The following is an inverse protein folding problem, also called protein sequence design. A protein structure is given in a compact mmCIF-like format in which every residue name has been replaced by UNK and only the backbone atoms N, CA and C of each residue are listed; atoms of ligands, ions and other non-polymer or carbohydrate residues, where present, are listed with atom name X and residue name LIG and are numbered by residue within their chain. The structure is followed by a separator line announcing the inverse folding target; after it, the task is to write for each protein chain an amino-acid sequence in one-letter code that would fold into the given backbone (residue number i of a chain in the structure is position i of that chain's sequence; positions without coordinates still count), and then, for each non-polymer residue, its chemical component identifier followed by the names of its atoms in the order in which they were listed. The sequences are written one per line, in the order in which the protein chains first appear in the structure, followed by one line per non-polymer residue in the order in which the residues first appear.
data_IF_290102561712
#
_entry.id   IF_290102561712
#
_cell.length_a   1.000
_cell.length_b   1.000
_cell.length_c   1.000
_cell.angle_alpha   90.00
_cell.angle_beta   90.00
_cell.angle_gamma   90.00
#
_symmetry.space_group_name_H-M   'P 1'
#
loop_
_entity.id
_entity.type
_entity.pdbx_description
1 polymer ?
#
# COMPACT_ATOMS: atom_id res chain seq x y z
N UNK A 1 -1.47 -21.39 -65.39
CA UNK A 1 -1.75 -22.50 -64.84
C UNK A 1 -1.95 -22.03 -63.14
N UNK A 2 -3.38 -21.24 -62.82
CA UNK A 2 -4.28 -21.47 -61.83
C UNK A 2 -4.03 -22.36 -61.12
N UNK A 3 -4.12 -21.70 -59.39
CA UNK A 3 -4.74 -22.78 -58.24
C UNK A 3 -4.45 -21.75 -57.08
N UNK A 4 -5.22 -20.44 -57.01
CA UNK A 4 -5.83 -20.03 -55.84
C UNK A 4 -7.21 -19.86 -55.21
N UNK A 5 -8.51 -20.31 -56.39
CA UNK A 5 -9.39 -19.77 -55.99
C UNK A 5 -10.72 -20.65 -55.33
N UNK A 6 -10.08 -22.35 -54.67
CA UNK A 6 -11.01 -23.06 -54.60
C UNK A 6 -10.57 -23.46 -53.24
N UNK A 7 -9.84 -22.97 -52.51
CA UNK A 7 -9.95 -23.30 -51.30
C UNK A 7 -10.55 -22.30 -50.11
N UNK A 8 -10.92 -21.37 -50.49
CA UNK A 8 -11.46 -20.33 -49.45
C UNK A 8 -12.99 -20.40 -50.06
N UNK A 9 -13.29 -21.03 -50.93
CA UNK A 9 -15.22 -21.76 -51.01
C UNK A 9 -15.30 -22.85 -49.73
N UNK A 10 -14.29 -23.71 -49.95
CA UNK A 10 -14.57 -24.83 -48.92
C UNK A 10 -14.53 -24.10 -47.53
N UNK A 11 -13.54 -23.62 -47.09
CA UNK A 11 -12.79 -23.32 -45.41
C UNK A 11 -14.53 -22.24 -45.62
N UNK A 12 -15.20 -21.41 -46.46
CA UNK A 12 -16.57 -21.02 -46.13
C UNK A 12 -17.49 -21.22 -45.94
N UNK A 13 -18.04 -22.85 -46.30
CA UNK A 13 -19.03 -23.51 -46.23
C UNK A 13 -19.35 -24.36 -44.75
N UNK A 14 -17.50 -24.91 -44.81
CA UNK A 14 -17.15 -25.58 -43.35
C UNK A 14 -17.56 -24.32 -42.21
N UNK A 15 -16.76 -23.12 -42.42
CA UNK A 15 -17.17 -21.90 -41.25
C UNK A 15 -19.04 -22.09 -40.84
N UNK A 16 -19.27 -21.79 -42.23
CA UNK A 16 -20.83 -21.45 -42.11
C UNK A 16 -21.67 -22.88 -41.29
N UNK A 17 -21.20 -23.73 -42.32
CA UNK A 17 -22.21 -25.04 -41.55
C UNK A 17 -21.41 -25.37 -39.87
N UNK A 18 -20.48 -25.45 -39.63
CA UNK A 18 -20.32 -25.17 -37.86
C UNK A 18 -20.92 -24.03 -37.24
N UNK A 19 -21.12 -22.46 -37.76
CA UNK A 19 -21.88 -21.38 -37.37
C UNK A 19 -23.10 -21.71 -37.20
N UNK A 20 -24.04 -22.49 -37.85
CA UNK A 20 -25.51 -22.69 -38.13
C UNK A 20 -25.37 -24.00 -37.38
N UNK A 21 -24.64 -24.55 -37.00
CA UNK A 21 -24.98 -26.01 -36.27
C UNK A 21 -25.09 -26.07 -34.64
N UNK A 22 -24.91 -24.67 -34.26
CA UNK A 22 -25.14 -24.80 -32.69
C UNK A 22 -25.25 -22.90 -32.22
N UNK A 23 -26.62 -22.70 -31.32
CA UNK A 23 -26.26 -21.49 -31.04
C UNK A 23 -25.27 -20.88 -29.64
N UNK A 24 -24.61 -21.50 -29.27
CA UNK A 24 -23.55 -21.70 -28.45
C UNK A 24 -22.24 -21.40 -29.83
N UNK A 25 -21.71 -21.90 -30.83
CA UNK A 25 -21.18 -21.58 -31.99
C UNK A 25 -21.44 -19.98 -31.95
N UNK A 26 -22.46 -19.37 -32.38
CA UNK A 26 -22.74 -17.97 -32.63
C UNK A 26 -22.33 -17.52 -31.79
N UNK A 27 -22.80 -17.62 -30.12
CA UNK A 27 -22.42 -16.98 -28.99
C UNK A 27 -20.36 -16.70 -29.31
N UNK A 28 -20.08 -18.14 -28.89
CA UNK A 28 -18.47 -17.97 -28.95
C UNK A 28 -17.63 -16.97 -30.18
N UNK A 29 -18.31 -17.24 -31.12
CA UNK A 29 -18.17 -16.06 -32.47
C UNK A 29 -18.26 -14.69 -32.55
N UNK A 30 -19.66 -14.26 -31.44
CA UNK A 30 -19.49 -12.99 -31.34
C UNK A 30 -18.61 -12.47 -30.22
N UNK A 31 -18.50 -13.67 -29.07
CA UNK A 31 -17.74 -12.94 -28.48
C UNK A 31 -16.14 -12.95 -28.50
N UNK A 32 -15.54 -13.40 -29.48
CA UNK A 32 -14.59 -13.26 -30.13
C UNK A 32 -13.96 -11.82 -31.18
N UNK A 33 -15.13 -12.20 -31.78
CA UNK A 33 -15.59 -10.51 -32.67
C UNK A 33 -15.06 -9.28 -31.58
N UNK A 34 -16.13 -9.21 -30.41
CA UNK A 34 -16.14 -8.15 -29.59
C UNK A 34 -14.79 -7.95 -28.79
N UNK A 35 -14.06 -8.98 -28.51
CA UNK A 35 -12.77 -9.07 -28.18
C UNK A 35 -11.37 -8.59 -29.02
N UNK A 36 -12.12 -8.52 -30.66
CA UNK A 36 -10.78 -8.39 -31.34
C UNK A 36 -11.45 -6.98 -31.51
N UNK A 37 -12.76 -6.35 -31.33
CA UNK A 37 -13.14 -4.56 -32.19
C UNK A 37 -12.47 -3.80 -30.61
N UNK A 38 -12.62 -4.68 -29.57
CA UNK A 38 -11.95 -3.88 -28.58
C UNK A 38 -10.88 -3.91 -28.01
N UNK A 39 -9.75 -4.92 -28.67
CA UNK A 39 -8.38 -4.67 -29.31
C UNK A 39 -7.86 -3.77 -30.35
N UNK A 40 -8.88 -3.59 -31.39
CA UNK A 40 -8.66 -2.79 -32.76
C UNK A 40 -8.32 -1.23 -32.60
N UNK A 41 -8.60 -0.53 -31.41
CA UNK A 41 -8.51 0.55 -30.91
C UNK A 41 -7.00 0.56 -30.14
N UNK A 42 -6.37 -0.18 -30.19
CA UNK A 42 -5.05 -0.07 -29.57
C UNK A 42 -4.14 0.23 -30.57
N UNK A 43 -3.81 1.39 -31.28
CA UNK A 43 -2.96 1.67 -32.51
C UNK A 43 -2.35 1.76 -32.03
N UNK A 44 -0.96 1.47 -31.05
CA UNK A 44 0.46 2.38 -30.75
C UNK A 44 1.52 1.31 -31.73
N UNK A 45 2.39 1.65 -32.76
CA UNK A 45 3.21 0.95 -33.94
C UNK A 45 3.70 -0.19 -32.86
N UNK A 46 4.27 0.10 -31.81
CA UNK A 46 4.46 -0.79 -30.83
C UNK A 46 4.09 -1.95 -30.67
N UNK A 47 2.39 -1.55 -30.59
CA UNK A 47 1.49 -2.96 -30.53
C UNK A 47 1.64 -4.33 -31.46
N UNK A 48 1.41 -3.19 -32.60
CA UNK A 48 1.44 -3.94 -33.82
C UNK A 48 3.11 -4.89 -34.23
N UNK A 49 4.16 -4.34 -34.10
CA UNK A 49 5.73 -4.65 -33.87
C UNK A 49 5.24 -5.92 -32.89
N UNK A 50 5.00 -5.84 -31.95
CA UNK A 50 4.94 -7.36 -30.78
C UNK A 50 3.69 -7.97 -31.15
N UNK A 51 2.63 -7.77 -31.68
CA UNK A 51 1.80 -8.78 -32.44
C UNK A 51 1.86 -9.37 -33.97
N UNK A 52 2.91 -8.71 -34.84
CA UNK A 52 3.32 -9.39 -35.71
C UNK A 52 4.94 -9.82 -35.82
N UNK A 53 5.50 -10.05 -34.60
CA UNK A 53 6.83 -10.52 -35.06
C UNK A 53 6.60 -11.96 -34.62
N UNK A 54 7.54 -12.67 -35.57
CA UNK A 54 7.63 -14.34 -35.40
C UNK A 54 8.01 -14.46 -34.14
N UNK A 55 6.82 -16.26 -33.88
CA UNK A 55 6.88 -17.14 -32.65
C UNK A 55 7.98 -17.10 -32.40
N UNK A 56 9.19 -16.08 -31.82
CA UNK A 56 10.13 -16.73 -31.75
C UNK A 56 10.07 -17.15 -30.20
N UNK A 57 11.32 -17.90 -29.21
CA UNK A 57 11.52 -18.28 -27.91
C UNK A 57 11.62 -17.08 -27.05
N UNK A 58 12.42 -15.90 -27.91
CA UNK A 58 12.78 -14.57 -26.99
C UNK A 58 11.54 -14.01 -27.21
N UNK A 59 10.62 -13.56 -27.93
CA UNK A 59 9.38 -13.18 -27.74
C UNK A 59 8.75 -13.82 -26.17
N UNK A 60 8.73 -15.15 -26.08
CA UNK A 60 8.11 -15.87 -24.33
C UNK A 60 9.29 -15.40 -23.42
N UNK A 61 10.65 -15.57 -23.47
CA UNK A 61 11.31 -14.95 -22.31
C UNK A 61 10.92 -13.49 -22.42
N UNK A 62 10.53 -12.51 -23.55
CA UNK A 62 10.56 -11.33 -22.83
C UNK A 62 8.87 -10.91 -22.17
N UNK A 63 8.27 -11.68 -22.65
CA UNK A 63 7.08 -11.59 -22.02
C UNK A 63 6.96 -12.49 -20.45
N UNK A 64 7.52 -13.52 -20.49
CA UNK A 64 7.60 -13.83 -19.26
C UNK A 64 8.57 -13.03 -18.02
N UNK A 65 9.86 -12.29 -18.39
CA UNK A 65 10.27 -11.18 -17.99
C UNK A 65 9.26 -9.89 -17.64
N UNK A 66 8.25 -9.60 -18.37
CA UNK A 66 7.13 -8.33 -18.41
C UNK A 66 5.92 -8.72 -17.64
N UNK A 67 5.93 -10.32 -17.55
CA UNK A 67 4.78 -10.75 -16.58
C UNK A 67 5.79 -10.94 -14.77
N UNK A 68 6.85 -11.27 -14.79
CA UNK A 68 7.41 -11.49 -13.79
C UNK A 68 7.53 -9.89 -12.58
N UNK A 69 7.86 -8.93 -13.80
CA UNK A 69 7.97 -7.75 -13.71
C UNK A 69 6.89 -7.23 -12.97
N UNK A 70 5.56 -7.21 -13.85
CA UNK A 70 4.25 -7.33 -13.58
C UNK A 70 3.71 -7.49 -12.48
N UNK A 71 3.78 -8.53 -12.17
CA UNK A 71 3.70 -9.84 -10.94
C UNK A 71 4.54 -9.29 -9.59
N UNK A 72 5.83 -9.12 -9.92
CA UNK A 72 6.83 -8.28 -8.86
C UNK A 72 6.23 -6.70 -8.40
N UNK A 73 5.78 -6.04 -9.47
CA UNK A 73 4.83 -4.72 -8.90
C UNK A 73 3.73 -4.86 -8.47
N UNK A 74 2.71 -5.58 -8.25
CA UNK A 74 1.26 -5.84 -8.35
C UNK A 74 1.55 -6.40 -6.32
N UNK A 75 2.44 -7.50 -6.18
CA UNK A 75 2.42 -8.02 -5.17
C UNK A 75 3.23 -7.23 -4.29
N UNK A 76 4.89 -6.56 -4.87
CA UNK A 76 4.85 -5.22 -3.84
C UNK A 76 4.15 -3.87 -3.84
N UNK A 77 3.20 -3.55 -4.48
CA UNK A 77 2.50 -2.46 -3.93
C UNK A 77 1.15 -3.14 -2.59
N UNK A 78 0.90 -4.28 -2.65
CA UNK A 78 0.10 -5.02 -1.49
C UNK A 78 0.77 -5.48 -0.20
N UNK A 79 2.26 -5.73 -0.76
CA UNK A 79 2.86 -6.32 0.28
C UNK A 79 3.25 -4.85 1.09
N UNK A 80 3.49 -3.97 0.48
CA UNK A 80 3.97 -2.67 1.88
C UNK A 80 2.60 -2.07 2.35
N UNK A 81 1.26 -1.93 2.25
CA UNK A 81 0.50 -2.04 3.37
C UNK A 81 0.61 -3.25 4.68
N UNK A 82 0.79 -4.18 4.27
CA UNK A 82 0.66 -5.10 5.41
C UNK A 82 2.20 -5.40 6.25
N UNK A 83 3.24 -4.89 5.65
CA UNK A 83 4.43 -5.01 6.36
C UNK A 83 5.06 -3.07 6.34
N UNK A 84 4.21 -2.80 7.06
CA UNK A 84 4.50 -1.12 7.41
C UNK A 84 6.30 -1.54 7.93
N UNK A 85 6.82 -1.19 6.83
CA UNK A 85 8.79 -1.17 7.92
C UNK A 85 8.95 -0.06 8.47
N UNK A 86 7.83 0.74 8.71
CA UNK A 86 8.42 2.69 9.56
C UNK A 86 7.88 2.01 11.08
N UNK A 87 7.54 0.56 11.90
CA UNK A 87 7.89 0.86 12.57
C UNK A 87 9.38 -0.22 13.19
N UNK A 88 9.60 -1.00 12.29
CA UNK A 88 11.13 -1.70 12.25
C UNK A 88 12.16 -0.45 12.28
N UNK A 89 12.12 0.82 11.69
CA UNK A 89 12.67 1.50 11.14
C UNK A 89 13.06 2.81 12.31
N UNK A 90 12.08 2.57 13.64
CA UNK A 90 11.74 3.75 14.19
C UNK A 90 12.80 4.34 15.19
N UNK A 91 13.12 4.71 15.43
CA UNK A 91 14.07 5.67 16.65
C UNK A 91 14.10 4.43 17.70
N UNK A 92 12.96 4.41 18.46
CA UNK A 92 12.67 3.21 19.61
C UNK A 92 11.55 2.40 19.59
N UNK A 93 11.93 1.07 19.53
CA UNK A 93 11.27 -0.05 19.43
C UNK A 93 11.54 -0.94 20.22
N UNK A 94 10.47 -1.76 20.71
CA UNK A 94 10.38 -2.79 21.67
C UNK A 94 9.55 -4.08 21.28
N UNK A 95 10.41 -5.10 21.74
CA UNK A 95 9.56 -6.61 20.69
C UNK A 95 8.19 -6.82 21.28
N UNK A 96 7.70 -7.99 20.89
CA UNK A 96 6.76 -8.72 21.58
C UNK A 96 7.18 -9.28 22.60
N UNK A 97 6.81 -8.87 23.63
CA UNK A 97 6.86 -9.25 25.27
C UNK A 97 7.89 -8.54 26.45
N UNK A 98 8.54 -7.41 25.41
CA UNK A 98 9.84 -6.64 25.54
C UNK A 98 8.40 -5.38 26.60
N UNK A 99 9.34 -4.67 27.68
CA UNK A 99 8.89 -3.21 27.87
C UNK A 99 10.43 -2.70 27.72
N UNK A 100 10.69 -1.42 27.57
CA UNK A 100 11.88 -0.63 27.39
C UNK A 100 11.78 0.48 27.99
N UNK A 101 12.78 1.13 28.88
CA UNK A 101 12.69 2.82 29.29
C UNK A 101 13.49 3.30 28.58
N UNK A 102 13.32 4.70 27.94
CA UNK A 102 14.19 5.60 27.23
C UNK A 102 14.42 7.00 27.71
N UNK A 103 15.34 7.31 28.01
CA UNK A 103 15.74 8.74 28.35
C UNK A 103 15.66 9.71 27.70
N UNK A 104 14.81 10.49 27.26
CA UNK A 104 15.06 11.65 26.00
C UNK A 104 15.83 12.95 26.33
N UNK A 105 16.19 13.30 25.31
CA UNK A 105 17.77 14.38 25.41
C UNK A 105 16.92 16.20 25.98
N UNK A 106 15.79 15.69 26.22
CA UNK A 106 14.99 17.09 27.02
C UNK A 106 14.86 17.03 28.70
N UNK A 107 15.21 15.26 29.10
CA UNK A 107 15.13 14.88 30.48
C UNK A 107 13.80 14.08 30.37
N UNK A 108 12.62 13.82 30.04
CA UNK A 108 11.80 13.08 29.80
C UNK A 108 12.30 11.97 29.29
N UNK A 109 11.13 10.71 29.76
CA UNK A 109 11.50 9.63 29.94
C UNK A 109 10.04 8.83 29.18
N UNK A 110 10.25 8.01 28.05
CA UNK A 110 9.14 7.51 27.63
C UNK A 110 9.10 5.67 27.99
N UNK A 111 8.43 5.41 28.77
CA UNK A 111 8.42 3.51 28.68
C UNK A 111 7.26 2.88 27.60
N UNK A 112 7.79 2.02 26.62
CA UNK A 112 7.53 1.59 25.49
C UNK A 112 6.93 0.56 26.21
N UNK A 113 5.86 -0.19 26.08
CA UNK A 113 5.36 -1.51 26.36
C UNK A 113 5.46 -2.46 25.49
N UNK A 114 5.25 -3.88 25.18
CA UNK A 114 5.16 -4.87 24.37
C UNK A 114 4.74 -4.09 22.64
N UNK A 115 5.41 -4.37 21.91
CA UNK A 115 5.64 -4.62 20.69
C UNK A 115 5.41 -2.83 19.67
N UNK A 116 5.90 -1.99 20.60
CA UNK A 116 5.84 -0.43 20.51
C UNK A 116 6.79 0.08 19.36
N UNK A 117 6.41 1.35 18.66
CA UNK A 117 7.39 2.24 17.86
C UNK A 117 7.03 3.70 18.02
N UNK A 118 8.37 4.18 18.65
CA UNK A 118 8.14 5.80 18.55
C UNK A 118 9.35 6.67 17.66
N UNK A 119 9.32 7.53 17.14
CA UNK A 119 9.75 8.50 16.30
C UNK A 119 9.59 9.58 17.40
N UNK A 120 11.07 9.94 17.79
CA UNK A 120 11.85 11.36 18.40
C UNK A 120 12.13 12.37 17.28
N UNK A 121 11.58 13.84 17.47
CA UNK A 121 12.10 14.73 16.54
C UNK A 121 12.00 15.88 17.74
N UNK A 122 12.83 16.36 18.41
CA UNK A 122 13.11 17.40 19.24
C UNK A 122 14.02 18.32 18.42
N UNK A 123 13.96 19.66 18.36
CA UNK A 123 14.26 20.77 17.86
C UNK A 123 14.51 22.12 18.46
N UNK A 124 14.87 23.04 18.49
CA UNK A 124 14.59 24.68 19.63
C UNK A 124 14.03 24.72 19.35
N UNK A 125 12.55 24.46 18.59
CA UNK A 125 11.03 25.68 18.78
C UNK A 125 10.44 24.52 19.81
N UNK A 126 10.49 23.05 18.87
CA UNK A 126 9.11 22.25 19.80
C UNK A 126 10.37 20.67 20.10
N UNK A 127 9.21 19.84 20.81
CA UNK A 127 9.77 18.74 21.62
C UNK A 127 8.26 17.87 20.58
N UNK A 128 8.74 17.05 19.41
CA UNK A 128 7.38 15.94 18.70
C UNK A 128 7.95 15.02 18.88
N UNK A 129 6.89 14.30 19.04
CA UNK A 129 7.08 12.26 19.54
C UNK A 129 5.89 12.01 18.55
N UNK A 130 6.15 10.58 17.45
CA UNK A 130 5.20 10.21 16.75
C UNK A 130 4.77 8.88 17.46
N UNK A 131 4.14 8.59 18.20
CA UNK A 131 4.02 6.99 17.99
C UNK A 131 3.15 6.32 16.73
N UNK A 132 4.19 5.39 16.11
CA UNK A 132 3.78 4.48 15.15
C UNK A 132 2.71 3.35 15.51
N UNK A 133 2.99 2.32 16.74
CA UNK A 133 2.76 1.66 17.06
C UNK A 133 2.54 1.14 18.58
N UNK A 134 1.86 0.22 19.07
CA UNK A 134 1.79 -0.38 20.58
C UNK A 134 1.17 0.98 20.94
N UNK A 135 2.04 1.11 22.63
CA UNK A 135 2.03 2.11 23.59
C UNK A 135 3.02 2.26 24.06
N UNK A 136 2.74 3.75 24.64
CA UNK A 136 3.89 4.29 25.17
C UNK A 136 3.50 5.15 26.62
N UNK A 137 4.02 4.35 28.00
CA UNK A 137 3.83 6.01 29.33
C UNK A 137 5.10 7.21 28.95
N UNK A 138 4.35 8.50 28.97
CA UNK A 138 5.13 9.75 28.75
C UNK A 138 5.08 10.11 30.24
N UNK A 139 6.88 10.48 30.50
CA UNK A 139 6.65 11.07 31.79
C UNK A 139 7.50 12.09 31.33
N UNK A 140 7.09 13.58 31.01
CA UNK A 140 7.41 15.29 29.93
C UNK A 140 7.84 15.56 31.31
N UNK A 141 9.69 16.05 31.26
CA UNK A 141 10.22 17.27 31.73
C UNK A 141 9.47 17.94 31.83
N UNK A 142 9.98 19.56 32.86
CA UNK A 142 9.57 20.64 32.70
C UNK A 142 10.25 21.50 31.87
N UNK A 143 10.13 21.73 30.37
CA UNK A 143 10.63 22.67 29.57
C UNK A 143 9.67 23.51 28.67
N UNK A 144 10.13 24.78 28.38
CA UNK A 144 9.43 25.76 27.53
C UNK A 144 8.81 25.11 26.19
N UNK A 145 9.19 25.01 25.48
CA UNK A 145 9.26 24.27 24.30
C UNK A 145 7.78 23.17 23.89
N UNK A 146 6.97 23.55 23.31
CA UNK A 146 5.55 22.92 23.28
C UNK A 146 5.71 21.07 23.40
N UNK A 147 5.16 19.81 23.59
CA UNK A 147 5.47 18.91 23.38
C UNK A 147 4.21 18.59 22.80
N UNK A 148 4.54 18.13 21.97
CA UNK A 148 3.43 17.20 20.96
C UNK A 148 3.89 16.18 20.52
N UNK A 149 2.39 15.05 20.37
CA UNK A 149 2.53 13.66 20.16
C UNK A 149 1.65 13.57 19.50
N UNK A 150 1.89 12.64 18.18
CA UNK A 150 1.27 12.41 16.91
C UNK A 150 0.51 10.82 17.00
N UNK A 151 -0.37 10.62 16.78
CA UNK A 151 -0.90 9.22 16.81
C UNK A 151 -1.83 9.51 15.42
N UNK A 152 -2.14 8.28 14.85
CA UNK A 152 -3.10 7.91 13.55
C UNK A 152 -4.07 8.34 13.39
N UNK A 153 -5.17 8.72 14.63
CA UNK A 153 -5.89 9.61 14.76
C UNK A 153 -6.25 11.05 15.20
N UNK A 154 -5.09 11.49 15.68
CA UNK A 154 -5.03 12.66 16.14
C UNK A 154 -3.87 13.64 16.71
N UNK A 155 -3.72 15.11 17.12
CA UNK A 155 -2.58 15.20 17.78
C UNK A 155 -2.93 15.29 19.32
N UNK A 156 -1.65 15.07 20.48
CA UNK A 156 -2.16 15.31 21.68
C UNK A 156 -1.33 16.53 22.28
N UNK A 157 -1.08 17.44 22.81
CA UNK A 157 -0.33 18.16 22.94
C UNK A 157 -0.60 18.98 24.73
N UNK A 158 0.85 18.38 25.26
CA UNK A 158 1.01 18.82 26.47
C UNK A 158 1.10 20.24 26.90
N UNK A 159 0.61 21.09 27.73
CA UNK A 159 0.07 22.46 28.25
C UNK A 159 1.59 22.21 28.86
N UNK A 160 2.26 23.47 29.29
CA UNK A 160 3.65 23.99 29.96
C UNK A 160 3.59 23.46 31.06
N UNK A 161 4.43 22.64 31.59
CA UNK A 161 5.18 22.07 32.47
C UNK A 161 5.57 20.76 32.54
N UNK A 162 5.26 19.95 33.73
CA UNK A 162 5.68 18.42 33.82
C UNK A 162 3.86 17.90 33.92
N UNK A 163 4.32 16.62 33.15
CA UNK A 163 3.25 16.09 32.67
C UNK A 163 3.06 14.28 32.21
N UNK A 164 2.19 13.81 33.36
CA UNK A 164 2.45 12.11 32.85
C UNK A 164 1.19 11.77 32.15
N UNK A 165 1.62 10.93 31.24
CA UNK A 165 0.06 10.43 30.33
C UNK A 165 0.37 8.78 29.49
N UNK A 166 -0.82 8.22 29.34
CA UNK A 166 -0.06 7.02 28.51
C UNK A 166 -1.03 6.99 27.21
N UNK A 167 -0.10 6.68 26.25
CA UNK A 167 -0.66 7.44 24.76
C UNK A 167 -0.41 5.39 23.80
N UNK A 168 -1.92 5.07 23.83
CA UNK A 168 -2.14 3.49 23.31
C UNK A 168 -2.35 3.60 21.73
N UNK A 169 -1.97 3.20 20.81
CA UNK A 169 -2.39 3.67 19.36
C UNK A 169 -3.21 2.15 19.14
N UNK A 170 -4.47 1.66 19.03
CA UNK A 170 -5.34 1.04 18.67
C UNK A 170 -5.84 0.89 17.33
N UNK A 171 -6.45 -0.37 16.52
CA UNK A 171 -7.10 -0.54 15.08
C UNK A 171 -8.27 0.77 14.68
N UNK A 172 -8.00 1.87 14.25
CA UNK A 172 -9.17 3.00 14.27
C UNK A 172 -9.70 3.81 15.32
N UNK A 173 -8.54 3.84 16.66
CA UNK A 173 -8.77 4.67 17.55
C UNK A 173 -7.33 4.90 18.73
N UNK A 174 -7.20 5.89 18.85
CA UNK A 174 -5.98 6.39 20.23
C UNK A 174 -6.69 6.03 21.28
N UNK A 175 -6.06 5.66 22.52
CA UNK A 175 -6.56 5.72 23.72
C UNK A 175 -5.41 6.64 24.15
N UNK A 176 -6.35 7.30 25.22
CA UNK A 176 -5.22 8.89 26.08
C UNK A 176 -5.64 8.53 27.23
N UNK A 177 -4.89 7.92 28.42
CA UNK A 177 -4.48 8.32 29.79
C UNK A 177 -4.20 9.36 30.73
N UNK A 178 -4.80 10.21 31.44
CA UNK A 178 -3.74 11.14 32.07
C UNK A 178 -3.86 10.73 33.52
N UNK A 179 -2.25 10.86 34.12
CA UNK A 179 -2.01 10.92 35.49
C UNK A 179 -1.70 11.99 36.30
N UNK A 180 -0.72 13.19 35.17
CA UNK A 180 -0.94 14.46 35.69
C UNK A 180 -0.73 15.70 34.91
N UNK A 181 -0.59 16.66 35.14
CA UNK A 181 -0.54 17.83 33.97
C UNK A 181 -2.10 17.95 33.30
N UNK A 182 -1.91 18.74 31.74
CA UNK A 182 -3.30 19.52 31.39
C UNK A 182 -2.52 18.81 29.84
N UNK A 183 -3.52 17.89 28.90
CA UNK A 183 -3.19 17.83 27.38
C UNK A 183 -4.53 18.50 26.96
N UNK A 184 -4.34 18.82 25.67
CA UNK A 184 -5.16 19.30 24.30
C UNK A 184 -5.09 18.28 23.82
N UNK A 185 -6.06 17.96 23.18
CA UNK A 185 -5.99 16.22 21.62
C UNK A 185 -7.22 17.48 20.59
N UNK A 186 -6.58 17.23 19.16
CA UNK A 186 -6.66 17.72 18.40
C UNK A 186 -6.96 16.01 17.37
N UNK A 187 -8.27 15.70 17.00
CA UNK A 187 -8.28 14.68 16.49
C UNK A 187 -8.29 15.27 15.21
N UNK A 188 -7.73 14.06 14.02
CA UNK A 188 -7.19 14.56 12.92
C UNK A 188 -9.22 14.00 12.11
N UNK A 189 -9.93 15.49 11.55
CA UNK A 189 -11.35 14.88 11.11
C UNK A 189 -11.41 14.04 10.92
N UNK A 190 -12.18 12.98 10.30
CA UNK A 190 -12.61 11.92 9.68
C UNK A 190 -13.27 12.86 8.10
N UNK A 191 -12.59 12.60 7.00
CA UNK A 191 -13.19 12.61 6.03
C UNK A 191 -14.00 11.60 5.90
N UNK A 192 -15.23 12.14 5.83
CA UNK A 192 -16.09 10.79 5.35
C UNK A 192 -16.49 10.75 3.94
#
# INVERSE_FOLDING_TARGET
EMQEGTLDARRQQAWQLWLNGNAEHQRAWAHMQRVNQRLSGLSSPLAHAALNAPKSASRRHALKLLLLLGAGSAAGWSLREQIALQPLLADYNSGVGEQRKVALSDGSQVQLNTASAVDVRFDAQQRLIKLLQGEILMTASADSRPLSLLSTEGTVRASTGASRFNLRQLDGRTQLAVFAGTLEIAPLGRSG
#
